data_IF_350357695398
#
_entry.id   IF_350357695398
#
_cell.length_a   1.000
_cell.length_b   1.000
_cell.length_c   1.000
_cell.angle_alpha   90.00
_cell.angle_beta   90.00
_cell.angle_gamma   90.00
#
_symmetry.space_group_name_H-M   'P 1'
#
loop_
_entity.id
_entity.type
_entity.pdbx_description
1 polymer ?
#
# COMPACT_ATOMS: atom_id res chain seq x y z
N UNK A 1 29.90 9.90 1.20
CA UNK A 1 29.46 8.54 0.84
C UNK A 1 27.53 9.09 0.66
N UNK A 2 26.60 8.62 0.16
CA UNK A 2 25.67 8.42 -0.70
C UNK A 2 25.19 7.54 0.72
N UNK A 3 24.39 7.83 1.46
CA UNK A 3 23.32 6.90 2.39
C UNK A 3 22.27 6.27 1.40
N UNK A 4 22.75 5.18 1.70
CA UNK A 4 21.24 4.26 1.05
C UNK A 4 19.99 4.78 1.56
N UNK A 5 18.63 5.14 0.42
CA UNK A 5 17.61 5.74 1.10
C UNK A 5 17.21 4.92 1.64
N UNK A 6 15.61 4.72 3.01
CA UNK A 6 15.36 4.08 3.77
C UNK A 6 13.70 4.10 3.37
N UNK A 7 13.09 3.06 3.47
CA UNK A 7 11.32 2.55 3.38
C UNK A 7 11.13 1.93 3.86
N UNK A 8 9.79 2.26 4.78
CA UNK A 8 8.75 1.33 5.34
C UNK A 8 8.17 1.15 4.60
N UNK A 9 7.09 0.05 4.48
CA UNK A 9 6.17 -0.70 3.63
C UNK A 9 5.43 -1.21 5.16
N UNK A 10 4.02 -0.99 4.77
CA UNK A 10 2.92 -1.47 5.71
C UNK A 10 2.21 -2.46 4.93
N UNK A 11 2.61 -4.12 5.73
CA UNK A 11 1.49 -5.16 5.27
C UNK A 11 2.86 -6.14 4.17
N UNK A 12 4.36 -6.02 4.23
CA UNK A 12 4.95 -6.56 3.35
C UNK A 12 5.26 -8.15 3.53
N UNK A 13 4.73 -8.79 3.92
CA UNK A 13 4.96 -10.46 4.40
C UNK A 13 4.51 -10.71 2.85
N UNK A 14 3.36 -10.42 2.16
CA UNK A 14 2.88 -11.17 1.29
C UNK A 14 2.13 -10.37 -0.26
N UNK A 15 2.17 -10.45 -1.24
CA UNK A 15 0.80 -10.56 -2.23
C UNK A 15 1.41 -8.76 -2.70
N UNK A 16 1.31 -7.58 -2.47
CA UNK A 16 1.95 -6.74 -3.17
C UNK A 16 2.66 -6.03 -2.39
N UNK A 17 2.55 -5.85 -1.22
CA UNK A 17 3.35 -5.40 -0.30
C UNK A 17 4.98 -6.27 -0.02
N UNK A 18 4.77 -7.64 -0.22
CA UNK A 18 6.09 -8.60 -0.78
C UNK A 18 6.74 -7.80 -2.13
N UNK A 19 6.34 -7.60 -2.97
CA UNK A 19 6.72 -7.49 -4.34
C UNK A 19 7.35 -5.78 -3.74
N UNK A 20 6.43 -4.97 -3.33
CA UNK A 20 6.89 -3.70 -3.50
C UNK A 20 8.29 -3.85 -2.18
N UNK A 21 8.81 -4.64 -1.03
CA UNK A 21 9.77 -4.59 -0.32
C UNK A 21 10.70 -5.37 -1.01
N UNK A 22 10.72 -6.58 -1.75
CA UNK A 22 11.68 -6.80 -2.78
C UNK A 22 12.10 -5.91 -4.02
N UNK A 23 11.26 -5.31 -4.43
CA UNK A 23 11.14 -4.41 -5.56
C UNK A 23 12.43 -2.66 -5.05
N UNK A 24 12.26 -2.31 -4.09
CA UNK A 24 12.62 -1.20 -3.29
C UNK A 24 13.90 -1.63 -2.61
N UNK A 25 14.06 -3.15 -2.39
CA UNK A 25 15.43 -3.26 -1.94
C UNK A 25 16.33 -3.54 -2.88
N UNK A 26 15.76 -4.44 -4.16
CA UNK A 26 16.59 -4.23 -5.60
C UNK A 26 17.22 -2.92 -5.94
N UNK A 27 16.18 -1.83 -5.53
CA UNK A 27 16.58 -0.67 -6.11
C UNK A 27 18.04 -0.03 -4.98
N UNK A 28 18.57 -0.46 -3.96
CA UNK A 28 18.94 -0.13 -3.30
C UNK A 28 18.75 1.01 -1.54
N UNK A 29 17.15 0.23 -1.92
CA UNK A 29 16.23 1.20 0.10
C UNK A 29 17.24 0.04 0.70
N UNK A 30 17.00 0.14 1.61
CA UNK A 30 17.00 -0.59 3.22
C UNK A 30 15.52 -0.46 3.71
N UNK A 31 14.82 -1.66 3.67
CA UNK A 31 13.62 -1.64 3.87
C UNK A 31 13.07 -1.98 5.32
N UNK A 32 12.49 -1.24 6.31
CA UNK A 32 11.44 -1.60 7.19
C UNK A 32 10.11 -2.25 6.49
N UNK A 33 9.70 -3.27 6.83
CA UNK A 33 8.58 -3.50 6.38
C UNK A 33 7.71 -4.29 7.47
N UNK A 34 6.41 -4.07 7.63
CA UNK A 34 5.49 -4.83 8.82
C UNK A 34 4.33 -5.62 8.39
N UNK A 35 4.00 -6.84 8.96
CA UNK A 35 3.02 -7.40 8.87
C UNK A 35 2.25 -7.81 10.48
N UNK A 36 0.93 -8.46 10.22
CA UNK A 36 0.20 -8.42 11.25
C UNK A 36 0.37 -9.78 12.00
N UNK A 37 -0.42 -10.72 11.39
CA UNK A 37 -0.41 -12.28 11.86
C UNK A 37 0.42 -13.38 10.83
N UNK A 38 1.25 -13.04 10.01
CA UNK A 38 1.86 -14.29 9.14
C UNK A 38 3.41 -13.36 9.49
N UNK A 39 4.01 -14.39 10.55
CA UNK A 39 5.39 -14.17 10.49
C UNK A 39 6.43 -15.01 10.17
N UNK A 40 6.08 -16.33 9.70
CA UNK A 40 6.41 -16.94 8.57
C UNK A 40 6.53 -16.35 6.97
N UNK A 41 6.00 -15.61 6.66
CA UNK A 41 5.69 -15.51 5.11
C UNK A 41 6.57 -13.99 5.11
N UNK A 42 6.56 -13.41 6.24
CA UNK A 42 7.88 -11.93 6.67
C UNK A 42 9.06 -12.33 6.85
N UNK A 43 9.22 -13.76 7.35
CA UNK A 43 10.85 -14.54 7.60
C UNK A 43 11.32 -14.79 6.31
N UNK A 44 10.22 -15.17 4.89
CA UNK A 44 10.84 -16.04 4.11
C UNK A 44 11.07 -14.40 3.01
N UNK A 45 10.48 -13.24 2.92
CA UNK A 45 10.71 -11.91 2.53
C UNK A 45 12.07 -11.87 3.16
N UNK A 46 12.19 -11.34 4.09
CA UNK A 46 13.37 -10.96 4.94
C UNK A 46 14.55 -11.79 4.45
N UNK A 47 14.47 -13.45 4.31
CA UNK A 47 15.58 -14.06 4.05
C UNK A 47 15.97 -13.69 2.56
N UNK A 48 14.84 -13.44 1.22
CA UNK A 48 15.08 -13.50 0.36
C UNK A 48 15.74 -12.23 0.08
N UNK A 49 15.27 -10.78 0.53
CA UNK A 49 15.84 -9.62 0.33
C UNK A 49 17.47 -9.94 0.83
N UNK A 50 17.75 -10.55 1.68
CA UNK A 50 19.17 -10.70 1.76
C UNK A 50 20.07 -11.17 1.57
N UNK A 51 19.52 -12.37 1.08
CA UNK A 51 20.14 -13.50 -0.52
C UNK A 51 20.02 -12.93 -1.36
N UNK A 52 19.52 -11.78 -1.88
CA UNK A 52 19.86 -11.09 -3.12
C UNK A 52 20.88 -9.94 -3.12
N UNK A 53 21.26 -9.74 -1.78
CA UNK A 53 22.30 -8.87 -1.17
C UNK A 53 21.79 -7.09 -1.09
N UNK A 54 20.41 -7.44 -0.88
CA UNK A 54 19.32 -6.35 -0.16
C UNK A 54 19.41 -6.10 1.32
N UNK A 55 18.72 -5.18 1.85
CA UNK A 55 18.78 -5.22 3.55
C UNK A 55 17.37 -5.23 3.83
N UNK A 56 16.55 -5.83 4.08
CA UNK A 56 15.09 -5.59 5.10
C UNK A 56 15.47 -6.39 6.40
N UNK A 57 14.41 -5.71 6.93
CA UNK A 57 13.86 -6.09 8.54
C UNK A 57 12.29 -5.97 8.73
N UNK A 58 12.18 -7.27 9.20
CA UNK A 58 10.78 -7.50 9.20
C UNK A 58 9.99 -6.71 10.77
N UNK A 59 8.77 -6.21 11.03
CA UNK A 59 8.56 -5.96 12.59
C UNK A 59 6.86 -5.82 12.46
N UNK A 60 6.41 -6.65 13.80
CA UNK A 60 5.21 -7.20 13.90
C UNK A 60 4.49 -5.55 14.67
N UNK A 61 3.66 -5.28 13.41
CA UNK A 61 2.68 -4.07 14.00
C UNK A 61 0.96 -4.30 13.48
N UNK A 62 0.04 -4.05 14.36
CA UNK A 62 -1.03 -3.64 13.57
C UNK A 62 -0.94 -1.89 13.29
N UNK A 63 -1.17 -1.79 12.11
CA UNK A 63 -1.56 -0.41 11.36
C UNK A 63 -2.61 0.33 12.20
N UNK A 64 -3.89 -0.33 12.35
CA UNK A 64 -5.08 0.19 13.11
C UNK A 64 -4.49 0.75 14.69
N UNK A 65 -3.67 0.74 14.85
CA UNK A 65 -3.33 0.98 16.23
C UNK A 65 -2.43 2.41 16.28
N UNK A 66 -2.78 3.51 16.67
CA UNK A 66 -1.55 4.64 16.79
C UNK A 66 -0.43 4.55 16.95
N UNK A 67 -0.64 3.62 18.41
CA UNK A 67 0.89 3.32 19.09
C UNK A 67 1.89 2.38 18.23
N UNK A 68 0.62 1.61 17.82
CA UNK A 68 2.16 0.73 16.94
C UNK A 68 2.31 1.29 15.64
N UNK A 69 1.84 2.06 14.94
CA UNK A 69 3.01 3.39 14.01
C UNK A 69 3.54 4.08 14.66
N UNK A 70 4.06 4.82 15.93
CA UNK A 70 4.62 5.54 16.20
C UNK A 70 5.99 4.27 16.67
N UNK A 71 5.57 3.06 17.23
CA UNK A 71 6.62 2.25 17.14
C UNK A 71 7.21 1.64 15.33
N UNK A 72 6.53 2.13 15.14
CA UNK A 72 7.13 1.61 13.96
C UNK A 72 7.70 2.15 12.79
N UNK A 73 7.95 3.56 13.11
CA UNK A 73 8.54 4.91 12.60
C UNK A 73 10.01 4.98 13.76
N UNK A 74 9.62 4.60 14.80
CA UNK A 74 10.95 4.83 16.00
C UNK A 74 12.00 3.95 15.79
N UNK A 75 11.31 2.46 15.09
CA UNK A 75 12.24 0.86 15.01
C UNK A 75 12.89 1.47 13.66
N UNK A 76 12.04 1.62 12.49
CA UNK A 76 12.75 2.59 11.53
C UNK A 76 14.59 3.40 11.69
N UNK A 77 13.94 4.35 12.08
CA UNK A 77 14.79 5.49 12.80
C UNK A 77 16.22 4.93 13.74
N UNK A 78 16.00 4.26 14.47
CA UNK A 78 16.82 2.89 15.34
C UNK A 78 17.73 2.40 14.68
N UNK A 79 16.76 1.22 13.05
CA UNK A 79 17.78 0.56 12.43
C UNK A 79 18.42 1.27 11.11
N UNK A 80 17.99 2.66 11.00
CA UNK A 80 18.44 3.03 9.40
C UNK A 80 19.07 4.67 9.60
N UNK A 81 18.12 4.86 10.81
CA UNK A 81 18.57 6.47 11.34
C UNK A 81 18.07 7.53 10.34
N UNK A 82 17.16 7.22 9.40
CA UNK A 82 16.43 7.76 8.82
C UNK A 82 14.97 7.04 7.35
N UNK A 83 13.88 8.39 7.33
CA UNK A 83 12.77 7.48 6.45
C UNK A 83 12.56 8.34 5.27
N UNK A 84 13.39 7.99 4.07
CA UNK A 84 12.77 8.65 3.13
C UNK A 84 11.51 8.58 2.12
N UNK A 85 10.76 6.91 2.25
CA UNK A 85 10.22 6.60 1.96
C UNK A 85 8.70 5.91 2.41
N UNK A 86 7.62 6.56 2.74
CA UNK A 86 6.47 5.40 3.37
C UNK A 86 5.36 4.91 2.29
N UNK A 87 5.52 3.34 2.49
CA UNK A 87 4.56 2.92 1.42
C UNK A 87 3.52 1.94 2.25
N UNK A 88 2.03 3.07 2.24
CA UNK A 88 0.75 2.38 3.14
C UNK A 88 0.43 1.59 2.06
N UNK A 89 0.61 -0.05 2.24
CA UNK A 89 -0.03 -1.04 1.60
C UNK A 89 -0.72 -1.98 2.18
N UNK A 90 -0.36 -1.76 4.10
CA UNK A 90 -1.39 -2.61 4.65
C UNK A 90 -3.37 -2.48 4.63
N UNK A 91 -3.92 -3.71 3.84
CA UNK A 91 -5.14 -2.95 3.70
C UNK A 91 -6.25 -4.48 4.20
N UNK A 92 -7.44 -4.58 4.32
CA UNK A 92 -8.14 -6.04 4.38
C UNK A 92 -9.20 -5.22 3.75
N UNK A 93 -10.33 -6.06 2.92
CA UNK A 93 -11.56 -5.90 2.41
C UNK A 93 -12.66 -6.73 2.83
N UNK A 94 -14.04 -6.55 2.61
CA UNK A 94 -15.23 -7.88 2.43
C UNK A 94 -15.97 -7.66 1.19
N UNK A 95 -15.24 -8.18 0.66
CA UNK A 95 -16.21 -8.76 -0.80
C UNK A 95 -17.38 -9.21 -0.46
N UNK A 96 -18.49 -9.11 -1.68
CA UNK A 96 -19.72 -9.47 -1.91
C UNK A 96 -20.62 -9.46 -0.99
N UNK A 97 -20.52 -8.27 0.43
CA UNK A 97 -21.73 -7.79 1.13
C UNK A 97 -22.16 -6.50 0.82
N UNK A 98 -23.44 -6.46 0.94
CA UNK A 98 -24.63 -5.46 0.60
C UNK A 98 -24.07 -4.49 2.20
N UNK A 99 -24.77 -3.15 1.52
CA UNK A 99 -24.20 -2.44 2.72
C UNK A 99 -25.44 -2.53 3.82
N UNK A 100 -26.47 -3.33 3.92
CA UNK A 100 -27.52 -3.37 4.42
C UNK A 100 -27.18 -5.23 5.41
N UNK A 101 -26.24 -5.75 5.03
CA UNK A 101 -25.61 -6.89 5.30
C UNK A 101 -24.25 -6.66 6.54
N UNK A 102 -23.91 -5.34 5.85
CA UNK A 102 -22.27 -4.88 6.59
C UNK A 102 -22.66 -5.08 8.13
N UNK A 103 -22.08 -5.51 8.97
CA UNK A 103 -22.07 -5.34 10.53
C UNK A 103 -21.26 -4.10 10.84
N UNK A 104 -21.51 -3.23 12.08
CA UNK A 104 -20.51 -2.21 12.36
C UNK A 104 -19.39 -2.77 12.86
N UNK A 105 -18.93 -3.54 13.25
CA UNK A 105 -17.59 -4.18 13.62
C UNK A 105 -16.82 -4.64 12.22
N UNK A 106 -17.63 -5.16 11.30
CA UNK A 106 -16.73 -5.38 9.80
C UNK A 106 -16.54 -4.52 9.26
N UNK A 107 -17.36 -3.32 8.85
CA UNK A 107 -17.20 -1.78 8.98
C UNK A 107 -16.43 -1.37 9.24
N UNK A 108 -16.05 -1.13 11.16
CA UNK A 108 -15.46 -0.21 11.46
C UNK A 108 -13.34 -1.16 11.09
N UNK A 109 -13.75 -2.37 11.12
CA UNK A 109 -12.35 -3.29 11.01
C UNK A 109 -11.58 -2.98 9.53
N UNK A 110 -12.50 -2.61 8.62
CA UNK A 110 -12.06 -2.12 7.63
C UNK A 110 -11.59 -0.68 7.29
N UNK A 111 -11.93 0.03 7.65
CA UNK A 111 -12.26 1.71 8.16
C UNK A 111 -10.61 1.77 8.91
N UNK A 112 -10.76 1.02 9.95
CA UNK A 112 -9.38 0.88 11.01
C UNK A 112 -8.16 0.63 10.08
N UNK A 113 -7.99 -0.36 9.51
CA UNK A 113 -6.85 -1.12 8.61
C UNK A 113 -6.48 -0.10 7.66
N UNK A 114 -7.65 0.54 6.83
CA UNK A 114 -6.96 0.69 5.48
C UNK A 114 -7.19 2.40 5.48
N UNK A 115 -8.02 3.12 6.41
CA UNK A 115 -7.96 4.54 6.47
C UNK A 115 -7.29 4.83 7.45
N UNK A 116 -7.91 4.16 9.00
CA UNK A 116 -6.91 4.82 10.30
C UNK A 116 -5.51 4.59 10.11
N UNK A 117 -5.23 3.69 9.23
CA UNK A 117 -3.68 2.67 9.92
C UNK A 117 -2.82 3.92 8.85
N UNK A 118 -3.48 4.09 7.55
CA UNK A 118 -2.64 4.95 6.74
C UNK A 118 -2.34 6.07 7.23
N UNK A 119 -3.46 7.03 8.02
CA UNK A 119 -3.54 7.97 8.75
C UNK A 119 -2.81 8.29 9.52
N UNK A 120 -2.60 7.18 10.58
CA UNK A 120 -1.35 7.13 11.63
C UNK A 120 -0.11 7.02 11.16
N UNK A 121 -0.22 6.26 9.88
CA UNK A 121 1.36 6.03 9.84
C UNK A 121 1.83 7.47 9.16
N UNK A 122 0.96 7.64 8.20
CA UNK A 122 1.53 9.23 7.92
C UNK A 122 1.52 10.54 9.27
N UNK A 123 0.77 9.95 10.21
CA UNK A 123 0.91 10.93 11.11
C UNK A 123 2.43 11.33 12.11
N UNK A 124 2.66 9.99 12.37
CA UNK A 124 4.05 9.65 12.71
C UNK A 124 5.25 9.62 11.99
N UNK A 125 5.07 9.32 10.53
CA UNK A 125 6.47 9.61 9.50
C UNK A 125 6.67 10.86 9.30
N UNK A 126 5.52 12.12 9.59
CA UNK A 126 5.29 13.89 8.79
C UNK A 126 6.45 14.41 9.37
N UNK A 127 6.84 14.13 10.79
CA UNK A 127 8.04 15.17 11.52
C UNK A 127 9.21 15.17 10.84
N UNK A 128 9.64 13.54 11.19
CA UNK A 128 10.69 12.94 10.29
C UNK A 128 11.35 13.65 9.31
N UNK A 129 10.54 13.54 8.04
CA UNK A 129 10.23 14.05 6.99
C UNK A 129 10.36 15.43 6.55
N UNK A 130 9.26 15.94 7.37
CA UNK A 130 9.20 17.53 7.90
C UNK A 130 11.23 18.43 8.28
N UNK A 131 11.27 17.63 9.19
CA UNK A 131 12.63 18.22 9.56
C UNK A 131 13.97 17.92 8.72
N UNK A 132 13.54 17.03 7.80
CA UNK A 132 14.60 16.83 6.78
C UNK A 132 13.94 17.14 5.16
N UNK A 133 13.20 18.40 5.38
CA UNK A 133 12.69 18.86 4.28
C UNK A 133 12.27 18.07 2.72
N UNK A 134 11.95 16.70 3.22
CA UNK A 134 11.80 15.82 2.03
C UNK A 134 11.54 14.60 2.21
N UNK A 135 10.94 13.53 1.11
CA UNK A 135 9.98 12.52 1.43
C UNK A 135 9.26 12.41 0.10
N UNK A 136 8.75 11.23 0.14
CA UNK A 136 8.05 10.30 -0.81
C UNK A 136 6.60 9.44 0.12
N UNK A 137 5.78 9.56 0.27
CA UNK A 137 4.53 8.95 0.16
C UNK A 137 3.53 8.13 -0.55
N UNK A 138 3.68 7.30 -0.60
CA UNK A 138 3.12 6.46 -1.49
C UNK A 138 1.92 5.29 -1.00
N UNK A 139 0.39 5.63 -1.28
CA UNK A 139 -0.66 4.85 -0.53
C UNK A 139 -1.63 3.88 -1.79
N UNK A 140 -1.78 2.81 -1.08
CA UNK A 140 -2.19 1.86 -1.77
C UNK A 140 -3.84 1.85 -1.81
N UNK A 141 -4.48 2.54 -2.78
CA UNK A 141 -5.82 2.60 -2.92
C UNK A 141 -6.26 1.49 -4.06
N UNK A 142 -7.10 1.55 -5.01
CA UNK A 142 -7.73 0.36 -5.98
C UNK A 142 -8.36 1.07 -6.91
N UNK A 143 -8.70 0.28 -7.94
CA UNK A 143 -9.59 0.76 -8.86
C UNK A 143 -11.23 0.59 -8.76
N UNK A 144 -11.10 0.39 -7.57
CA UNK A 144 -12.94 0.25 -6.53
C UNK A 144 -13.29 1.65 -6.42
N UNK A 145 -12.55 3.00 -6.55
CA UNK A 145 -12.60 3.81 -6.37
C UNK A 145 -13.34 4.52 -7.73
N UNK A 146 -12.96 4.25 -8.78
CA UNK A 146 -13.87 4.58 -9.82
C UNK A 146 -14.94 3.67 -10.48
N UNK A 147 -15.01 2.80 -9.89
CA UNK A 147 -16.41 1.92 -10.11
C UNK A 147 -17.14 1.75 -9.29
N UNK A 148 -17.13 1.63 -7.89
CA UNK A 148 -17.92 2.01 -6.92
C UNK A 148 -18.97 1.04 -6.75
N UNK A 149 -18.18 -0.58 -7.39
CA UNK A 149 -19.30 -1.66 -7.54
C UNK A 149 -19.85 -1.81 -6.56
N UNK A 150 -21.06 -2.29 -6.14
CA UNK A 150 -22.09 -3.24 -5.54
C UNK A 150 -21.19 -3.51 -4.40
N UNK A 151 -21.87 -3.76 -3.21
CA UNK A 151 -21.45 -5.12 -2.23
C UNK A 151 -20.02 -5.01 -1.77
N UNK A 152 -19.33 -3.37 -2.12
CA UNK A 152 -17.57 -3.45 -1.44
C UNK A 152 -17.67 -2.23 -0.20
N UNK A 153 -19.20 -2.00 -0.23
CA UNK A 153 -19.09 -0.18 0.84
C UNK A 153 -17.92 0.24 1.79
N UNK A 154 -17.88 -0.97 2.68
CA UNK A 154 -16.49 -0.70 3.23
C UNK A 154 -15.50 -0.54 2.81
N UNK A 155 -14.98 -1.16 1.92
CA UNK A 155 -13.31 -1.29 1.34
C UNK A 155 -13.64 0.02 -0.04
N UNK A 156 -14.75 0.24 -0.68
CA UNK A 156 -14.65 1.68 -1.36
C UNK A 156 -14.54 2.81 -0.61
N UNK A 157 -15.58 2.92 0.10
CA UNK A 157 -15.29 4.25 1.38
C UNK A 157 -13.96 4.46 2.00
N UNK A 158 -13.40 3.47 2.36
CA UNK A 158 -11.98 3.47 2.85
C UNK A 158 -11.05 3.58 1.51
N UNK A 159 -10.93 3.36 0.54
CA UNK A 159 -10.32 3.57 -0.24
C UNK A 159 -10.22 5.21 -0.91
N UNK A 160 -11.76 5.32 -1.41
CA UNK A 160 -11.78 6.93 -1.42
C UNK A 160 -11.24 7.97 -0.50
N UNK A 161 -11.58 7.31 1.09
CA UNK A 161 -10.94 8.26 2.33
C UNK A 161 -9.27 8.35 1.79
N UNK A 162 -8.17 7.26 1.46
CA UNK A 162 -6.84 6.91 1.01
C UNK A 162 -6.81 7.76 -0.08
N UNK A 163 -7.94 8.34 -0.89
CA UNK A 163 -7.46 8.96 -2.34
C UNK A 163 -7.59 10.59 -1.82
N UNK A 164 -8.40 10.70 -0.98
CA UNK A 164 -8.70 12.24 -0.41
C UNK A 164 -7.56 12.76 0.36
N UNK A 165 -6.92 11.65 1.25
CA UNK A 165 -5.96 12.08 2.32
C UNK A 165 -4.76 12.49 1.26
N UNK A 166 -4.51 11.58 0.36
CA UNK A 166 -3.16 11.43 -1.02
C UNK A 166 -3.25 12.96 -1.29
N UNK A 167 -4.60 13.57 -1.90
CA UNK A 167 -4.48 15.12 -2.14
C UNK A 167 -4.78 15.97 -1.09
N UNK A 168 -5.18 16.04 0.00
CA UNK A 168 -5.19 16.80 1.08
C UNK A 168 -3.37 17.14 1.53
N UNK A 169 -2.55 15.77 1.52
CA UNK A 169 -1.13 15.64 2.11
C UNK A 169 -0.34 16.18 1.33
N UNK A 170 -0.75 16.02 -0.32
CA UNK A 170 0.09 16.79 -1.10
C UNK A 170 -0.02 18.07 -1.05
N UNK A 171 -0.71 18.76 -0.59
CA UNK A 171 -1.30 20.16 -1.15
C UNK A 171 -0.46 20.77 0.63
N UNK A 172 -0.83 20.23 1.62
CA UNK A 172 -0.11 20.39 3.38
C UNK A 172 1.43 20.40 3.29
N UNK A 173 2.35 19.15 2.32
CA UNK A 173 3.42 18.67 2.59
C UNK A 173 4.22 19.17 1.26
N UNK A 174 3.80 19.77 0.25
CA UNK A 174 4.07 19.95 -0.94
C UNK A 174 5.77 21.54 -0.64
N UNK A 175 5.11 22.00 0.04
CA UNK A 175 6.94 23.28 0.73
C UNK A 175 7.38 22.50 1.80
N UNK A 176 7.38 21.64 1.81
CA UNK A 176 8.00 20.50 2.95
C UNK A 176 8.95 20.00 2.80
N UNK A 177 8.95 19.38 0.58
CA UNK A 177 9.56 18.52 -0.29
C UNK A 177 8.84 17.79 -0.39
N UNK A 178 7.83 17.06 0.18
CA UNK A 178 7.37 15.73 0.42
C UNK A 178 5.97 15.40 -0.40
N UNK A 179 6.46 14.66 -1.44
CA UNK A 179 5.54 14.45 -2.42
C UNK A 179 4.90 12.87 -2.14
N UNK A 180 3.47 12.95 -2.29
CA UNK A 180 2.02 12.29 -1.67
C UNK A 180 1.43 11.86 -3.10
N UNK A 181 1.30 10.52 -3.29
CA UNK A 181 0.54 9.89 -4.28
C UNK A 181 0.03 8.68 -3.88
N UNK A 182 -0.72 8.25 -4.81
CA UNK A 182 -1.45 6.65 -4.47
C UNK A 182 -1.30 6.01 -6.04
N UNK A 183 -1.24 4.92 -5.98
CA UNK A 183 -1.19 3.48 -6.76
C UNK A 183 -2.45 2.99 -6.46
N UNK A 184 -3.16 2.83 -7.98
CA UNK A 184 -4.70 2.25 -7.57
C UNK A 184 -4.53 0.98 -8.64
N UNK A 185 -4.38 0.04 -7.92
CA UNK A 185 -4.41 -1.52 -8.09
C UNK A 185 -5.78 -1.57 -9.14
N UNK A 186 -5.83 -2.61 -10.00
CA UNK A 186 -6.94 -3.53 -11.08
C UNK A 186 -6.78 -5.14 -9.95
N UNK A 187 -6.98 -5.76 -10.56
CA UNK A 187 -7.11 -7.26 -10.24
C UNK A 187 -5.81 -7.66 -10.30
N UNK A 188 -4.93 -7.78 -9.14
CA UNK A 188 -3.58 -8.66 -8.90
C UNK A 188 -3.71 -9.86 -8.34
N UNK A 189 -2.91 -10.65 -9.01
CA UNK A 189 -3.03 -11.73 -8.06
C UNK A 189 -2.31 -12.32 -6.87
N UNK A 190 -3.53 -11.96 -5.92
CA UNK A 190 -2.74 -12.63 -4.56
C UNK A 190 -3.70 -12.84 -4.12
N UNK A 191 -3.74 -13.72 -2.85
CA UNK A 191 -4.58 -14.11 -1.93
C UNK A 191 -6.00 -13.48 -2.05
N UNK A 192 -6.05 -11.67 -1.84
CA UNK A 192 -7.18 -11.04 -1.63
C UNK A 192 -8.25 -11.17 -2.59
N UNK A 193 -7.18 -11.33 -3.91
CA UNK A 193 -8.33 -11.38 -5.49
C UNK A 193 -8.94 -12.55 -5.46
N UNK A 194 -8.11 -13.95 -4.78
CA UNK A 194 -8.55 -14.96 -4.89
C UNK A 194 -9.53 -15.73 -4.03
N UNK A 195 -9.96 -15.06 -2.65
CA UNK A 195 -10.98 -15.08 -1.86
C UNK A 195 -11.90 -14.04 -2.21
N UNK A 196 -11.75 -13.07 -3.33
CA UNK A 196 -12.71 -12.27 -3.85
C UNK A 196 -13.45 -13.23 -4.84
N UNK A 197 -12.46 -13.82 -5.79
CA UNK A 197 -13.33 -14.56 -6.74
C UNK A 197 -13.82 -15.84 -6.33
N UNK A 198 -13.34 -16.52 -5.07
CA UNK A 198 -14.28 -17.07 -4.47
C UNK A 198 -15.62 -16.84 -4.32
N UNK A 199 -15.54 -16.05 -3.58
CA UNK A 199 -16.81 -15.06 -3.21
C UNK A 199 -17.90 -15.25 -4.19
N UNK A 200 -17.45 -14.38 -5.34
CA UNK A 200 -18.23 -14.18 -6.37
C UNK A 200 -18.71 -15.13 -7.22
N UNK A 201 -18.26 -16.20 -6.92
CA UNK A 201 -18.18 -17.44 -7.62
C UNK A 201 -17.67 -17.77 -9.24
N UNK A 202 -17.55 -18.77 -9.58
CA UNK A 202 -16.61 -19.49 -10.97
C UNK A 202 -17.23 -18.49 -12.17
N UNK A 203 -18.63 -17.99 -12.48
CA UNK A 203 -19.25 -17.39 -13.79
C UNK A 203 -18.94 -15.86 -13.72
N UNK A 204 -18.97 -14.96 -12.46
CA UNK A 204 -18.90 -14.08 -12.32
C UNK A 204 -17.14 -14.06 -11.80
N UNK A 205 -16.67 -14.17 -11.90
CA UNK A 205 -15.08 -14.34 -11.78
C UNK A 205 -14.33 -14.62 -13.55
N UNK A 206 -15.14 -15.79 -13.98
CA UNK A 206 -14.64 -15.50 -15.36
C UNK A 206 -15.11 -14.25 -16.06
N UNK A 207 -16.37 -13.76 -16.58
CA UNK A 207 -16.76 -12.05 -16.92
C UNK A 207 -16.08 -10.64 -16.58
N UNK A 208 -15.52 -11.06 -15.10
CA UNK A 208 -14.81 -9.94 -14.44
C UNK A 208 -13.55 -10.02 -15.15
N UNK A 209 -12.87 -11.28 -15.17
CA UNK A 209 -11.50 -11.14 -16.04
C UNK A 209 -11.62 -10.81 -17.20
N UNK A 210 -12.43 -11.55 -17.88
CA UNK A 210 -12.89 -11.02 -19.81
C UNK A 210 -13.28 -9.86 -19.57
N UNK A 211 -13.39 -8.71 -18.73
CA UNK A 211 -13.72 -7.80 -18.64
C UNK A 211 -12.69 -6.50 -18.57
N UNK A 212 -11.85 -7.14 -18.42
CA UNK A 212 -10.26 -6.28 -17.97
C UNK A 212 -9.52 -5.86 -19.91
N UNK A 213 -9.68 -4.76 -20.32
CA UNK A 213 -8.82 -4.68 -21.60
C UNK A 213 -7.41 -5.76 -21.88
N UNK A 214 -6.87 -5.53 -20.82
CA UNK A 214 -5.52 -6.26 -21.15
C UNK A 214 -5.70 -8.04 -21.23
N UNK A 215 -7.28 -8.38 -20.76
CA UNK A 215 -7.13 -9.70 -20.98
C UNK A 215 -6.83 -10.67 -19.85
N UNK A 216 -5.90 -10.09 -18.29
CA UNK A 216 -5.59 -10.73 -17.72
C UNK A 216 -5.54 -10.08 -16.42
N UNK A 217 -5.04 -11.20 -15.67
CA UNK A 217 -5.07 -10.49 -13.78
C UNK A 217 -3.60 -9.90 -14.11
N UNK A 218 -3.31 -8.80 -13.23
CA UNK A 218 -1.79 -7.86 -13.29
C UNK A 218 -1.36 -8.64 -11.82
N UNK A 219 -0.01 -8.89 -12.05
CA UNK A 219 0.99 -9.37 -10.87
C UNK A 219 1.06 -8.59 -10.10
N UNK A 220 1.74 -8.72 -8.80
CA UNK A 220 2.29 -7.62 -7.56
C UNK A 220 3.12 -7.26 -8.20
N UNK A 221 4.57 -7.42 -8.89
CA UNK A 221 5.19 -7.00 -9.31
C UNK A 221 5.02 -5.49 -10.27
N UNK A 222 4.11 -5.86 -11.39
CA UNK A 222 3.74 -4.26 -12.31
C UNK A 222 2.99 -3.56 -10.89
N UNK A 223 2.70 -3.44 -9.86
CA UNK A 223 2.45 -3.09 -8.87
C UNK A 223 3.52 -2.44 -8.51
N UNK A 224 4.66 -3.27 -8.15
CA UNK A 224 5.50 -2.51 -7.49
C UNK A 224 6.60 -1.94 -8.28
N UNK A 225 6.44 -2.32 -9.71
CA UNK A 225 7.26 -1.12 -10.71
C UNK A 225 6.76 0.51 -10.47
N UNK A 226 5.50 0.51 -10.42
CA UNK A 226 4.71 1.97 -10.18
C UNK A 226 4.96 2.49 -9.43
N UNK A 227 5.15 1.81 -7.76
CA UNK A 227 5.57 2.23 -6.78
C UNK A 227 7.57 2.58 -6.84
N UNK A 228 7.93 1.85 -7.43
CA UNK A 228 9.15 2.74 -7.76
C UNK A 228 9.28 3.53 -8.56
N UNK A 229 8.60 4.09 -9.43
CA UNK A 229 8.43 5.26 -10.46
C UNK A 229 8.22 6.26 -9.29
N UNK A 230 7.09 6.16 -8.79
CA UNK A 230 6.68 7.37 -8.08
C UNK A 230 7.92 7.45 -6.58
N UNK A 231 8.46 6.89 -6.48
CA UNK A 231 9.54 7.18 -5.13
C UNK A 231 10.61 7.50 -5.87
N UNK A 232 11.06 7.63 -7.11
CA UNK A 232 12.21 8.05 -7.74
C UNK A 232 12.26 9.31 -7.86
N UNK A 233 13.50 9.90 -8.53
CA UNK A 233 13.44 11.06 -9.29
C UNK A 233 12.93 11.54 -10.65
N UNK A 234 12.48 10.79 -11.27
CA UNK A 234 11.58 10.34 -12.11
C UNK A 234 10.56 10.69 -12.51
N UNK A 235 10.02 11.07 -10.79
CA UNK A 235 8.49 11.40 -10.62
C UNK A 235 8.30 12.67 -9.64
N UNK A 236 9.31 13.62 -9.93
CA UNK A 236 10.05 14.79 -9.43
C UNK A 236 9.13 15.87 -9.03
N UNK A 237 8.05 15.81 -10.18
CA UNK A 237 7.48 16.84 -10.52
C UNK A 237 5.78 16.19 -10.49
N UNK A 238 5.45 14.76 -9.53
CA UNK A 238 4.22 13.99 -9.20
C UNK A 238 3.99 13.87 -7.86
N UNK A 239 2.85 15.00 -7.75
CA UNK A 239 2.01 14.72 -5.93
C UNK A 239 1.01 15.15 -6.35
N UNK A 240 0.18 14.09 -5.64
CA UNK A 240 -1.24 14.69 -5.58
C UNK A 240 -2.08 13.22 -6.30
N UNK A 241 -1.25 12.66 -7.33
CA UNK A 241 -1.74 12.05 -8.09
C UNK A 241 -2.62 10.96 -7.89
N UNK A 242 -3.53 9.98 -8.32
CA UNK A 242 -3.88 9.07 -8.10
C UNK A 242 -3.70 7.68 -9.56
N UNK A 243 -2.66 7.11 -9.47
CA UNK A 243 -1.63 6.31 -10.64
C UNK A 243 -2.73 4.94 -10.65
N UNK A 244 -3.55 5.06 -11.80
CA UNK A 244 -4.54 3.22 -11.85
C UNK A 244 -3.56 2.88 -12.54
N UNK A 245 -3.16 1.42 -12.01
CA UNK A 245 -2.43 0.57 -13.18
C UNK A 245 -3.83 -0.96 -12.58
N UNK A 246 -4.21 -1.03 -13.62
CA UNK A 246 -5.30 -1.80 -13.64
C UNK A 246 -5.83 -2.85 -14.91
N UNK A 247 -4.48 -2.63 -15.79
CA UNK A 247 -5.12 -3.35 -16.70
C UNK A 247 -6.12 -2.78 -18.27
N UNK A 248 -6.48 -1.61 -17.71
CA UNK A 248 -7.69 -0.71 -18.84
C UNK A 248 -8.76 -0.76 -18.34
N UNK A 249 -8.92 -1.99 -16.97
CA UNK A 249 -10.42 -2.27 -15.85
C UNK A 249 -11.27 -1.37 -15.93
N UNK A 250 -12.52 -1.97 -15.67
CA UNK A 250 -13.52 -0.96 -15.52
C UNK A 250 -13.46 0.00 -14.52
N UNK A 251 -13.70 1.35 -15.27
CA UNK A 251 -13.17 2.20 -14.36
C UNK A 251 -12.40 3.53 -14.58
N UNK A 252 -11.55 3.16 -15.64
CA UNK A 252 -10.75 3.77 -16.23
C UNK A 252 -11.14 5.02 -17.50
#
# INVERSE_FOLDING_TARGET
MKHSPVAVVTGGSRGIGRAIVEMLASRGYRVLFTYANRESDAAVVETAVKAAGGEAKKLRADVADAKSAKAVVQSALDAFGRIDVLVNNAGTHLPDVSIADTSPEEWDRVLRVNLYGTFHMVQAVLPHMRARKGGNIVNLSSNITSRFAAKNCAYTVSKVGVEALTRILSKEEGRNGIRVNAVAPGPILTDMLEETMVKIGPERADAFIKSIPLGRKGEPKEIAEAVAFLVSDAASYMTGQIVFVNGGGPGG
#
